data_IF_722646005439
#
_entry.id   IF_722646005439
#
_cell.length_a   1.000
_cell.length_b   1.000
_cell.length_c   1.000
_cell.angle_alpha   90.00
_cell.angle_beta   90.00
_cell.angle_gamma   90.00
#
_symmetry.space_group_name_H-M   'P 1'
#
loop_
_entity.id
_entity.type
_entity.pdbx_description
1 polymer ?
#
# COMPACT_ATOMS: atom_id res chain seq x y z
N UNK A 1 82.46 36.25 0.79
CA UNK A 1 81.33 35.56 -0.38
C UNK A 1 80.28 35.03 0.43
N UNK A 2 79.12 35.56 0.52
CA UNK A 2 78.11 34.56 0.84
C UNK A 2 76.64 35.57 0.41
N UNK A 3 75.81 34.82 -0.70
CA UNK A 3 75.25 35.35 -1.53
C UNK A 3 73.72 35.06 -0.50
N UNK A 4 72.84 36.10 -0.69
CA UNK A 4 71.21 35.86 -0.23
C UNK A 4 70.59 34.47 -0.73
N UNK A 5 70.42 33.61 -0.05
CA UNK A 5 69.09 32.96 -0.06
C UNK A 5 67.83 33.10 -0.76
N UNK A 6 67.42 33.02 -1.81
CA UNK A 6 65.84 33.34 -2.03
C UNK A 6 64.82 32.42 -1.79
N UNK A 7 64.34 32.73 -0.58
CA UNK A 7 63.05 31.77 -0.28
C UNK A 7 61.39 31.63 -1.34
N UNK A 8 61.64 30.86 -2.40
CA UNK A 8 60.47 30.49 -2.92
C UNK A 8 59.22 29.85 -2.61
N UNK A 9 58.43 30.58 -2.33
CA UNK A 9 56.98 30.35 -1.25
C UNK A 9 56.23 29.67 -2.69
N UNK A 10 56.42 28.26 -2.60
CA UNK A 10 55.22 27.64 -3.36
C UNK A 10 53.67 28.05 -2.78
N UNK A 11 52.73 28.54 -3.57
CA UNK A 11 51.25 28.57 -3.60
C UNK A 11 50.83 27.33 -3.60
N UNK A 12 50.30 26.87 -3.19
CA UNK A 12 49.03 25.83 -3.11
C UNK A 12 48.12 26.18 -3.08
N UNK A 13 47.65 26.53 -4.51
CA UNK A 13 46.26 26.71 -5.26
C UNK A 13 45.47 25.03 -4.76
N UNK A 14 44.91 25.21 -3.80
CA UNK A 14 43.75 24.33 -3.27
C UNK A 14 42.70 24.59 -4.43
N UNK A 15 42.01 23.92 -5.41
CA UNK A 15 41.46 23.48 -6.74
C UNK A 15 40.00 23.00 -5.37
N UNK A 16 39.03 23.67 -5.25
CA UNK A 16 37.69 23.12 -4.74
C UNK A 16 37.58 22.77 -5.66
N UNK A 17 37.60 21.19 -6.23
CA UNK A 17 36.41 20.71 -7.19
C UNK A 17 35.10 20.46 -6.35
N UNK A 18 34.36 21.85 -6.50
CA UNK A 18 32.90 21.91 -6.65
C UNK A 18 32.55 20.56 -6.87
N UNK A 19 32.32 19.58 -6.58
CA UNK A 19 31.58 18.21 -7.53
C UNK A 19 29.99 19.13 -6.67
N UNK A 20 29.14 19.33 -8.25
CA UNK A 20 27.79 19.72 -8.04
C UNK A 20 27.24 18.50 -7.49
N UNK A 21 26.83 18.83 -6.16
CA UNK A 21 25.83 17.46 -5.55
C UNK A 21 24.84 17.73 -6.66
N UNK A 22 24.72 16.43 -6.95
CA UNK A 22 23.43 15.87 -8.09
C UNK A 22 22.17 16.31 -7.35
N UNK A 23 21.11 17.54 -7.48
CA UNK A 23 20.06 18.02 -7.04
C UNK A 23 19.40 16.80 -6.08
N UNK A 24 18.85 17.03 -5.08
CA UNK A 24 18.85 15.51 -4.17
C UNK A 24 17.42 15.17 -4.86
N UNK A 25 17.23 14.01 -5.24
CA UNK A 25 16.15 13.48 -6.08
C UNK A 25 14.71 13.90 -4.81
N UNK A 26 14.86 13.71 -3.88
CA UNK A 26 13.59 14.41 -2.90
C UNK A 26 13.64 15.31 -2.73
N UNK A 27 14.56 16.40 -3.30
CA UNK A 27 13.96 17.83 -3.73
C UNK A 27 12.56 18.14 -4.56
N UNK A 28 12.15 16.95 -4.93
CA UNK A 28 10.97 17.09 -6.05
C UNK A 28 9.53 17.02 -5.65
N UNK A 29 9.69 16.22 -4.11
CA UNK A 29 8.54 16.52 -3.29
C UNK A 29 8.16 17.74 -2.41
N UNK A 30 6.80 18.31 -2.83
CA UNK A 30 6.55 19.55 -2.07
C UNK A 30 6.04 19.90 -0.92
N UNK A 31 5.20 18.60 -0.75
CA UNK A 31 4.92 17.55 0.28
C UNK A 31 4.39 16.47 0.30
N UNK A 32 4.27 15.38 1.40
CA UNK A 32 3.50 14.10 1.57
C UNK A 32 2.07 14.54 1.36
N UNK A 33 0.78 14.20 0.41
CA UNK A 33 0.18 13.98 0.18
C UNK A 33 -0.82 15.07 -0.62
N UNK A 34 0.22 15.85 -1.58
CA UNK A 34 0.01 16.89 -2.19
C UNK A 34 -0.33 16.17 -3.66
N UNK A 35 -0.90 17.13 -4.61
CA UNK A 35 -1.08 16.56 -5.63
C UNK A 35 0.42 16.71 -6.11
N UNK A 36 0.77 16.53 -7.39
CA UNK A 36 2.28 16.58 -8.04
C UNK A 36 2.11 17.84 -8.63
N UNK A 37 3.23 18.11 -9.31
CA UNK A 37 3.68 19.36 -9.52
C UNK A 37 3.20 19.52 -10.98
N UNK A 38 2.88 20.11 -11.51
CA UNK A 38 2.53 20.31 -13.21
C UNK A 38 1.11 19.87 -13.87
N UNK A 39 0.23 19.59 -12.93
CA UNK A 39 -0.91 19.35 -13.34
C UNK A 39 -1.89 20.33 -13.53
N UNK A 40 -2.82 19.76 -14.56
CA UNK A 40 -3.71 20.98 -15.25
C UNK A 40 -5.00 21.13 -14.20
N UNK A 41 -5.77 22.43 -14.06
CA UNK A 41 -6.29 22.57 -13.10
C UNK A 41 -7.66 21.98 -12.99
N UNK A 42 -7.88 20.91 -14.22
CA UNK A 42 -8.89 19.94 -14.13
C UNK A 42 -8.36 18.79 -13.31
N UNK A 43 -7.18 18.14 -13.40
CA UNK A 43 -6.78 17.38 -12.94
C UNK A 43 -6.17 17.70 -11.52
N UNK A 44 -5.51 19.08 -10.75
CA UNK A 44 -6.22 19.45 -9.77
C UNK A 44 -7.68 19.09 -9.05
N UNK A 45 -8.49 19.44 -9.73
CA UNK A 45 -9.60 19.29 -8.83
C UNK A 45 -10.27 17.96 -8.71
N UNK A 46 -10.08 16.53 -9.83
CA UNK A 46 -10.10 15.52 -9.54
C UNK A 46 -9.17 14.91 -8.46
N UNK A 47 -7.78 15.46 -8.15
CA UNK A 47 -7.10 14.85 -7.08
C UNK A 47 -7.54 15.79 -5.72
N UNK A 48 -8.52 16.96 -5.82
CA UNK A 48 -8.97 17.14 -4.54
C UNK A 48 -10.32 16.66 -4.35
N UNK A 49 -11.43 16.35 -5.36
CA UNK A 49 -12.74 15.59 -5.57
C UNK A 49 -12.16 13.89 -4.64
N UNK A 50 -11.12 13.53 -4.91
CA UNK A 50 -10.22 12.01 -4.46
C UNK A 50 -9.83 12.23 -2.72
N UNK A 51 -9.13 13.26 -2.44
CA UNK A 51 -9.11 13.61 -1.59
C UNK A 51 -10.14 13.73 -0.03
N UNK A 52 -11.18 14.77 -0.98
CA UNK A 52 -12.59 14.63 -0.08
C UNK A 52 -12.84 12.87 0.26
N UNK A 53 -12.93 12.38 -0.72
CA UNK A 53 -13.86 11.13 -0.64
C UNK A 53 -12.95 10.24 0.62
N UNK A 54 -11.52 10.56 0.07
CA UNK A 54 -10.18 9.33 1.56
C UNK A 54 -10.36 10.45 2.87
N UNK A 55 -10.79 11.10 2.32
CA UNK A 55 -10.91 11.95 4.33
C UNK A 55 -12.17 11.78 4.76
N UNK A 56 -13.45 11.32 4.10
CA UNK A 56 -14.91 11.21 4.18
C UNK A 56 -14.58 9.96 5.60
N UNK A 57 -15.66 10.25 6.54
CA UNK A 57 -16.16 9.28 7.03
C UNK A 57 -17.39 9.02 6.67
N UNK A 58 -16.91 7.11 6.51
CA UNK A 58 -18.49 6.35 5.56
C UNK A 58 -19.10 5.92 6.83
N UNK A 59 -20.62 6.48 6.72
CA UNK A 59 -21.76 6.08 7.43
C UNK A 59 -22.57 4.49 7.27
N UNK A 60 -23.10 4.03 8.29
CA UNK A 60 -24.14 2.54 7.64
C UNK A 60 -25.19 3.22 6.30
N UNK A 61 -25.21 4.56 6.47
CA UNK A 61 -26.58 5.13 5.50
C UNK A 61 -25.55 4.91 3.82
N UNK A 62 -24.25 5.69 3.92
CA UNK A 62 -23.04 5.51 2.69
C UNK A 62 -23.12 3.78 2.75
N UNK A 63 -23.20 2.87 3.23
CA UNK A 63 -22.70 1.97 3.10
C UNK A 63 -21.83 1.06 3.67
N UNK A 64 -21.24 2.03 4.62
CA UNK A 64 -20.46 1.30 5.61
C UNK A 64 -20.98 -0.32 6.48
N UNK A 65 -20.19 -1.11 6.09
CA UNK A 65 -20.56 -2.79 6.16
C UNK A 65 -20.93 -2.91 8.17
N UNK A 66 -21.48 -3.92 8.61
CA UNK A 66 -21.53 -3.91 10.08
C UNK A 66 -20.63 -4.52 10.65
N UNK A 67 -19.20 -5.06 10.19
CA UNK A 67 -18.33 -5.56 10.23
C UNK A 67 -16.77 -4.58 9.66
N UNK A 68 -16.04 -3.70 10.29
CA UNK A 68 -14.59 -2.89 9.22
C UNK A 68 -13.63 -3.01 10.45
N UNK A 69 -12.42 -2.67 9.78
CA UNK A 69 -11.18 -2.13 10.85
C UNK A 69 -11.31 -0.52 11.09
N UNK A 70 -11.94 0.23 9.76
CA UNK A 70 -12.26 1.80 10.00
C UNK A 70 -13.29 2.07 8.89
N UNK A 71 -13.47 3.43 9.52
CA UNK A 71 -14.93 3.70 8.60
C UNK A 71 -14.51 5.20 7.66
N UNK A 72 -12.91 5.09 7.36
CA UNK A 72 -12.29 6.29 6.98
C UNK A 72 -10.93 6.00 6.45
N UNK A 73 -10.46 6.00 5.34
CA UNK A 73 -9.21 5.77 4.67
C UNK A 73 -8.18 6.21 5.09
N UNK A 74 -8.00 7.66 5.59
CA UNK A 74 -7.43 8.47 6.08
C UNK A 74 -7.25 8.19 8.11
N UNK A 75 -7.98 7.50 8.54
CA UNK A 75 -8.28 6.90 9.51
C UNK A 75 -6.79 5.83 9.79
N UNK A 76 -7.04 4.92 8.58
CA UNK A 76 -5.52 3.98 8.79
C UNK A 76 -3.97 4.91 8.16
N UNK A 77 -4.29 5.61 7.28
CA UNK A 77 -3.55 6.05 6.07
C UNK A 77 -3.38 7.38 6.14
N UNK A 78 -2.28 7.62 7.69
CA UNK A 78 -2.63 9.36 8.30
C UNK A 78 -1.19 9.61 8.21
N UNK A 79 0.06 8.99 8.10
CA UNK A 79 1.36 9.65 8.58
C UNK A 79 2.31 9.16 7.65
N UNK A 80 3.01 10.21 6.60
CA UNK A 80 2.98 11.56 7.22
C UNK A 80 2.42 12.68 6.98
N UNK A 81 1.18 12.28 5.97
CA UNK A 81 -0.22 12.50 5.57
C UNK A 81 -0.78 11.40 5.34
N UNK A 82 -2.49 12.27 4.52
CA UNK A 82 -3.31 11.18 3.92
C UNK A 82 -3.19 10.75 3.05
N UNK A 83 -2.90 8.89 3.33
CA UNK A 83 -2.23 8.45 1.77
C UNK A 83 -0.83 7.68 2.52
N UNK A 84 -0.61 8.36 3.70
CA UNK A 84 0.83 7.67 4.29
C UNK A 84 0.21 6.29 4.69
N UNK A 85 1.32 5.89 5.45
CA UNK A 85 1.09 4.51 6.92
C UNK A 85 0.31 5.16 7.84
N UNK A 86 0.19 4.30 9.07
CA UNK A 86 -0.17 4.13 10.09
C UNK A 86 0.26 3.56 11.19
N UNK A 87 -0.86 3.33 12.53
CA UNK A 87 -0.64 3.19 13.48
C UNK A 87 -1.74 1.62 13.54
N UNK A 88 -2.67 1.65 12.79
CA UNK A 88 -3.32 0.57 12.94
C UNK A 88 -2.36 -0.58 11.98
N UNK A 89 -3.21 -1.93 12.56
CA UNK A 89 -2.61 -3.46 11.91
C UNK A 89 -3.86 -4.16 11.60
N UNK A 90 -3.62 -4.61 10.49
CA UNK A 90 -4.76 -5.38 9.59
C UNK A 90 -4.39 -7.42 10.26
N UNK A 91 -5.22 -7.99 10.77
CA UNK A 91 -4.95 -9.44 11.06
C UNK A 91 -5.19 -10.23 10.21
N UNK A 92 -4.50 -11.14 9.86
CA UNK A 92 -5.42 -12.20 9.02
C UNK A 92 -4.72 -13.67 9.83
N UNK A 93 -5.68 -14.16 9.67
CA UNK A 93 -5.33 -15.83 10.00
C UNK A 93 -5.20 -16.75 8.78
N UNK A 94 -4.49 -17.44 8.68
CA UNK A 94 -4.18 -18.95 8.42
C UNK A 94 -3.68 -20.04 8.46
N UNK A 95 -4.11 -21.31 7.32
CA UNK A 95 -3.74 -22.73 8.16
C UNK A 95 -2.68 -22.80 7.00
N UNK A 96 -1.11 -22.97 7.64
CA UNK A 96 -0.13 -23.09 6.94
C UNK A 96 0.51 -24.87 6.93
N UNK A 97 0.43 -25.44 6.05
CA UNK A 97 1.48 -26.40 5.99
C UNK A 97 2.28 -26.85 5.40
N UNK A 98 3.60 -26.83 6.50
CA UNK A 98 4.67 -27.18 5.98
C UNK A 98 5.33 -28.05 5.31
N UNK A 99 4.35 -29.36 5.33
CA UNK A 99 4.95 -30.14 4.64
C UNK A 99 4.14 -30.04 2.84
N UNK A 100 3.44 -29.44 2.61
CA UNK A 100 2.83 -29.26 1.00
C UNK A 100 3.36 -27.78 1.00
N UNK A 101 3.92 -26.93 1.86
CA UNK A 101 4.24 -25.46 1.53
C UNK A 101 2.63 -24.96 1.50
N UNK A 102 1.91 -25.33 1.84
CA UNK A 102 0.58 -25.08 1.37
C UNK A 102 -0.08 -23.83 2.46
N UNK A 103 -0.61 -22.68 1.88
CA UNK A 103 -1.36 -21.87 2.42
C UNK A 103 -2.83 -21.46 2.21
N UNK A 104 -3.67 -21.46 3.00
CA UNK A 104 -5.08 -21.75 2.81
C UNK A 104 -5.60 -20.52 3.93
N UNK A 105 -5.92 -18.89 3.24
CA UNK A 105 -6.40 -17.98 3.54
C UNK A 105 -7.47 -17.96 4.95
N UNK A 106 -7.93 -19.23 4.89
CA UNK A 106 -9.80 -19.38 5.02
C UNK A 106 -10.67 -18.57 5.17
N UNK A 107 -10.76 -18.11 4.25
CA UNK A 107 -11.51 -16.72 3.06
C UNK A 107 -13.05 -17.35 3.72
N UNK A 108 -13.31 -18.44 3.31
CA UNK A 108 -14.52 -18.55 3.93
C UNK A 108 -15.16 -18.34 5.45
N UNK A 109 -14.25 -18.32 6.17
CA UNK A 109 -13.73 -18.32 7.62
C UNK A 109 -13.49 -16.52 7.96
N UNK A 110 -13.23 -16.02 6.95
CA UNK A 110 -12.66 -14.77 7.65
C UNK A 110 -11.55 -14.19 8.01
N UNK A 111 -10.62 -15.54 7.66
CA UNK A 111 -8.93 -15.80 7.96
C UNK A 111 -8.59 -14.79 7.24
N UNK A 112 -8.71 -13.88 5.86
CA UNK A 112 -7.89 -13.39 5.05
C UNK A 112 -8.38 -11.92 5.23
N UNK A 113 -8.78 -11.69 5.78
CA UNK A 113 -9.03 -10.18 7.09
C UNK A 113 -10.13 -10.49 8.58
N UNK A 114 -9.15 -10.28 9.58
CA UNK A 114 -9.93 -10.29 10.71
C UNK A 114 -10.53 -8.90 11.45
N UNK A 115 -11.67 -8.50 11.30
CA UNK A 115 -12.29 -7.46 11.36
C UNK A 115 -12.37 -7.33 12.88
N UNK A 116 -12.07 -5.61 13.75
CA UNK A 116 -12.02 -5.80 14.50
C UNK A 116 -13.04 -5.03 15.32
N UNK A 117 -13.63 -4.21 14.77
CA UNK A 117 -15.01 -3.47 14.86
C UNK A 117 -16.36 -3.65 14.36
N UNK A 118 -17.12 -3.17 14.89
CA UNK A 118 -18.62 -3.28 14.77
C UNK A 118 -19.44 -2.26 14.81
N UNK A 119 -20.24 -1.95 13.59
CA UNK A 119 -21.64 -1.02 13.37
C UNK A 119 -22.69 -1.17 14.91
N UNK A 120 -22.54 0.00 15.71
CA UNK A 120 -23.28 0.46 16.54
C UNK A 120 -24.89 -0.53 16.56
N UNK A 121 -25.08 -0.14 15.34
CA UNK A 121 -26.40 -0.76 14.73
C UNK A 121 -26.89 -1.94 14.76
N UNK A 122 -25.37 -2.85 13.95
CA UNK A 122 -25.33 -4.56 14.08
C UNK A 122 -25.31 -4.69 14.80
N UNK A 123 -24.18 -4.28 16.28
CA UNK A 123 -24.28 -5.10 17.38
C UNK A 123 -25.50 -5.44 18.00
N UNK A 124 -26.48 -4.13 17.88
CA UNK A 124 -27.70 -4.41 18.74
C UNK A 124 -28.47 -5.50 17.87
N UNK A 125 -28.21 -5.81 16.62
CA UNK A 125 -29.02 -7.33 16.10
C UNK A 125 -27.93 -8.65 15.94
N UNK A 126 -26.63 -8.48 17.33
CA UNK A 126 -26.28 -9.95 17.46
C UNK A 126 -24.74 -9.96 16.85
N UNK A 127 -24.56 -8.86 16.35
CA UNK A 127 -23.26 -9.13 15.27
C UNK A 127 -22.03 -8.63 15.99
N UNK A 128 -20.26 -9.70 16.01
CA UNK A 128 -19.84 -9.50 16.99
C UNK A 128 -18.72 -9.37 15.94
N UNK A 129 -17.76 -8.88 16.36
CA UNK A 129 -15.71 -8.67 15.77
C UNK A 129 -15.90 -10.46 14.93
N UNK A 130 -14.92 -10.20 13.95
CA UNK A 130 -14.31 -11.17 13.65
C UNK A 130 -13.47 -12.01 15.00
N UNK A 131 -13.11 -13.36 14.75
CA UNK A 131 -12.51 -14.13 15.66
C UNK A 131 -11.40 -14.99 14.52
N UNK A 132 -9.91 -15.50 15.57
CA UNK A 132 -9.14 -16.14 14.54
C UNK A 132 -9.99 -17.37 14.21
N UNK A 133 -10.46 -17.95 13.06
CA UNK A 133 -10.97 -19.26 13.10
C UNK A 133 -9.70 -20.20 13.79
N UNK A 134 -10.73 -21.49 14.45
CA UNK A 134 -9.93 -22.65 14.94
C UNK A 134 -9.40 -22.86 14.28
N UNK A 135 -9.62 -23.63 12.88
CA UNK A 135 -8.72 -23.82 11.38
C UNK A 135 -7.29 -23.21 11.47
N UNK A 136 -6.97 -22.14 11.77
CA UNK A 136 -6.20 -21.13 11.95
C UNK A 136 -4.98 -22.00 12.78
N UNK A 137 -3.47 -21.98 12.21
CA UNK A 137 -2.36 -22.35 12.33
C UNK A 137 -1.74 -21.46 12.60
N UNK A 138 -1.77 -20.26 12.01
CA UNK A 138 -0.60 -18.63 12.35
C UNK A 138 -1.74 -17.96 12.15
N UNK A 139 -1.20 -16.56 12.81
CA UNK A 139 -1.92 -15.62 12.65
C UNK A 139 -0.85 -14.34 12.68
N UNK A 140 -0.88 -13.31 11.13
CA UNK A 140 -0.16 -12.38 11.28
C UNK A 140 -0.75 -10.86 11.14
N UNK A 141 -0.11 -10.14 11.57
CA UNK A 141 -0.49 -8.58 12.17
C UNK A 141 0.10 -8.09 9.91
N UNK A 142 -0.21 -6.93 10.02
CA UNK A 142 -0.09 -6.41 8.79
C UNK A 142 0.00 -4.81 8.92
N UNK A 143 1.12 -3.81 8.94
CA UNK A 143 1.41 -2.78 8.87
C UNK A 143 0.36 -1.86 8.09
N UNK A 144 0.23 -1.20 7.95
CA UNK A 144 -0.71 0.16 6.77
C UNK A 144 0.10 0.50 5.52
N UNK A 145 -0.22 0.01 4.55
CA UNK A 145 0.73 0.40 3.43
C UNK A 145 1.09 1.73 3.21
N UNK A 146 1.84 2.38 3.01
CA UNK A 146 1.70 3.83 2.08
C UNK A 146 1.72 3.83 0.66
N UNK A 147 0.85 4.76 0.31
CA UNK A 147 -0.01 4.60 -0.64
C UNK A 147 0.24 5.74 -1.78
N UNK A 148 1.54 6.41 -1.49
CA UNK A 148 1.59 8.08 -2.55
C UNK A 148 2.22 7.12 -3.65
N UNK A 149 1.90 7.91 -4.80
CA UNK A 149 2.70 7.16 -6.19
C UNK A 149 2.18 6.01 -6.49
N UNK A 150 1.11 5.55 -5.93
CA UNK A 150 0.30 4.17 -6.40
C UNK A 150 -0.56 3.84 -7.51
N UNK A 151 -0.75 5.73 -7.63
CA UNK A 151 -1.25 5.80 -9.16
C UNK A 151 -0.54 5.68 -10.59
N UNK A 152 1.04 6.13 -10.38
CA UNK A 152 2.28 6.48 -11.06
C UNK A 152 2.53 4.60 -11.58
N UNK A 153 2.69 3.89 -10.34
CA UNK A 153 2.99 2.89 -10.48
C UNK A 153 1.54 2.07 -11.32
N UNK A 154 0.38 2.34 -11.46
CA UNK A 154 -0.58 1.42 -12.11
C UNK A 154 -0.53 2.13 -13.21
N UNK A 155 0.03 3.17 -13.70
CA UNK A 155 -0.05 3.73 -15.27
C UNK A 155 1.28 3.54 -16.12
N UNK A 156 1.98 2.53 -15.14
CA UNK A 156 3.13 1.65 -16.33
C UNK A 156 2.50 1.11 -16.75
N UNK A 157 3.16 1.01 -18.46
CA UNK A 157 2.72 -0.33 -19.65
C UNK A 157 3.04 -1.61 -19.11
N UNK A 158 2.76 -2.77 -18.69
CA UNK A 158 3.02 -3.92 -18.75
C UNK A 158 4.16 -4.12 -19.46
N UNK A 159 4.21 -4.08 -20.74
CA UNK A 159 5.43 -4.11 -21.19
C UNK A 159 6.66 -3.43 -20.84
N UNK A 160 6.56 -2.54 -19.68
CA UNK A 160 7.53 -2.08 -19.11
C UNK A 160 7.72 -2.82 -17.92
N UNK A 161 7.40 -3.69 -16.99
CA UNK A 161 7.52 -4.21 -16.01
C UNK A 161 7.98 -5.69 -16.91
N UNK A 162 7.31 -6.38 -17.86
CA UNK A 162 8.20 -7.43 -18.77
C UNK A 162 9.51 -7.22 -18.73
N UNK A 163 10.00 -6.22 -20.00
CA UNK A 163 11.51 -5.37 -19.65
C UNK A 163 12.08 -5.58 -18.87
N UNK A 164 11.62 -5.38 -17.55
CA UNK A 164 12.44 -5.30 -16.16
C UNK A 164 12.63 -6.37 -15.44
N UNK A 165 11.70 -7.79 -15.82
CA UNK A 165 11.83 -8.46 -15.20
C UNK A 165 13.22 -8.97 -16.21
N UNK A 166 14.27 -9.65 -14.71
CA UNK A 166 15.30 -10.19 -14.82
C UNK A 166 15.49 -11.42 -14.19
N UNK A 167 14.64 -12.65 -14.69
CA UNK A 167 14.94 -13.67 -13.58
C UNK A 167 16.18 -14.91 -13.20
N UNK A 168 16.88 -14.27 -14.44
CA UNK A 168 18.21 -14.56 -14.61
C UNK A 168 19.76 -13.68 -13.61
N UNK A 169 19.14 -12.66 -13.64
CA UNK A 169 20.44 -11.91 -12.95
C UNK A 169 21.18 -11.46 -14.23
N UNK A 170 20.72 -11.57 -15.36
CA UNK A 170 21.70 -10.95 -16.41
C UNK A 170 22.37 -9.89 -16.48
N UNK A 171 22.26 -8.58 -15.82
CA UNK A 171 22.75 -7.54 -15.52
C UNK A 171 23.77 -7.55 -14.56
N UNK A 172 24.08 -8.78 -13.86
CA UNK A 172 24.61 -9.13 -12.62
C UNK A 172 24.42 -7.82 -11.47
N UNK A 173 23.77 -7.79 -11.17
CA UNK A 173 23.65 -6.22 -9.96
C UNK A 173 22.86 -7.48 -8.15
N UNK A 174 22.81 -8.81 -8.67
CA UNK A 174 21.95 -9.51 -7.62
C UNK A 174 20.90 -9.71 -7.31
N UNK A 175 20.08 -9.52 -8.23
CA UNK A 175 18.52 -9.39 -7.98
C UNK A 175 18.18 -9.94 -9.19
N UNK A 176 17.26 -10.67 -8.68
CA UNK A 176 16.80 -12.14 -9.63
C UNK A 176 15.23 -11.97 -9.67
N UNK A 177 14.51 -10.75 -10.36
CA UNK A 177 13.44 -9.85 -10.20
C UNK A 177 12.65 -10.79 -11.32
N UNK A 178 11.17 -11.14 -10.71
CA UNK A 178 10.43 -11.78 -11.41
C UNK A 178 8.71 -11.44 -11.27
N UNK A 179 7.96 -11.11 -12.37
CA UNK A 179 7.05 -10.44 -12.38
C UNK A 179 5.83 -11.85 -11.69
N UNK A 180 5.28 -10.81 -10.62
CA UNK A 180 4.35 -11.61 -10.06
C UNK A 180 3.23 -11.41 -11.11
N UNK A 181 2.31 -12.95 -11.21
CA UNK A 181 0.98 -12.53 -11.67
C UNK A 181 -0.15 -12.92 -10.84
N UNK A 182 -1.39 -12.20 -10.98
CA UNK A 182 -2.95 -12.94 -9.99
C UNK A 182 -3.02 -13.81 -11.04
N UNK A 183 -4.45 -14.61 -9.84
CA UNK A 183 -5.07 -15.84 -10.33
C UNK A 183 -5.64 -15.72 -11.74
N UNK A 184 -5.80 -14.95 -12.43
CA UNK A 184 -6.32 -14.80 -13.53
C UNK A 184 -5.49 -14.73 -14.85
N UNK A 185 -4.33 -14.61 -14.12
CA UNK A 185 -3.13 -14.57 -15.06
C UNK A 185 -2.72 -13.05 -15.33
N UNK A 186 -2.96 -11.76 -14.87
CA UNK A 186 -2.99 -10.62 -15.38
C UNK A 186 -1.29 -10.37 -14.39
N UNK A 187 -0.62 -9.20 -15.05
CA UNK A 187 0.62 -8.82 -14.21
C UNK A 187 -0.01 -8.22 -12.42
N UNK A 188 0.65 -8.25 -11.77
CA UNK A 188 0.36 -8.01 -10.20
C UNK A 188 1.42 -7.08 -10.30
N UNK A 189 0.89 -5.89 -9.18
CA UNK A 189 1.14 -4.64 -9.46
C UNK A 189 1.19 -4.38 -7.38
N UNK A 190 0.32 -4.83 -7.36
CA UNK A 190 -0.12 -4.30 -5.25
C UNK A 190 -0.60 -5.27 -4.68
N UNK A 191 -0.75 -5.23 -3.32
CA UNK A 191 -0.65 -6.06 -2.39
C UNK A 191 0.35 -6.89 -2.09
N UNK A 192 0.00 -7.82 -1.62
CA UNK A 192 1.70 -8.77 -1.02
C UNK A 192 2.07 -9.71 -2.26
N UNK A 193 3.31 -9.12 -2.23
CA UNK A 193 4.26 -10.29 -2.92
C UNK A 193 2.87 -9.65 -4.57
N UNK A 194 2.73 -8.70 -4.93
CA UNK A 194 1.66 -8.37 -5.97
C UNK A 194 0.93 -9.49 -6.69
N UNK A 195 -0.09 -9.47 -5.50
CA UNK A 195 -1.18 -10.65 -5.84
C UNK A 195 -2.45 -9.66 -6.80
N UNK A 196 -2.20 -8.22 -6.53
CA UNK A 196 -3.74 -7.24 -7.22
C UNK A 196 -2.71 -6.48 -8.61
N UNK A 197 -3.96 -6.62 -9.08
CA UNK A 197 -3.03 -6.43 -10.50
C UNK A 197 -3.72 -4.70 -11.29
N UNK A 198 -4.55 -3.98 -10.53
CA UNK A 198 -4.72 -2.58 -10.33
C UNK A 198 -4.96 -1.62 -9.46
N UNK A 199 -5.11 -0.94 -9.48
CA UNK A 199 -5.47 0.08 -8.39
C UNK A 199 -6.89 0.14 -8.36
N UNK A 200 -7.78 0.07 -8.89
CA UNK A 200 -9.15 -0.10 -9.07
C UNK A 200 -9.19 -1.31 -7.84
N UNK A 201 -9.04 -2.50 -8.43
CA UNK A 201 -8.82 -3.61 -7.77
C UNK A 201 -8.32 -3.87 -6.57
N UNK A 202 -7.23 -3.20 -6.13
CA UNK A 202 -7.13 -2.85 -4.60
C UNK A 202 -7.77 -2.28 -3.73
N UNK A 203 -8.21 -0.74 -4.37
CA UNK A 203 -9.08 -0.08 -3.71
C UNK A 203 -10.91 -1.15 -3.69
N UNK A 204 -11.23 -1.62 -4.67
CA UNK A 204 -12.18 -2.49 -4.16
C UNK A 204 -12.35 -3.54 -3.17
N UNK A 205 -10.83 -4.08 -3.17
CA UNK A 205 -10.81 -5.22 -2.20
C UNK A 205 -10.35 -4.53 -0.63
N UNK A 206 -10.14 -3.16 -0.77
CA UNK A 206 -9.62 -2.56 0.38
C UNK A 206 -11.26 -2.26 1.11
N UNK A 207 -11.98 -1.50 -0.32
CA UNK A 207 -13.65 -0.93 0.47
C UNK A 207 -14.61 -2.33 1.02
N UNK A 208 -14.19 -3.45 0.48
CA UNK A 208 -14.87 -5.06 0.97
C UNK A 208 -14.17 -5.15 2.44
N UNK A 209 -12.64 -5.82 2.31
CA UNK A 209 -12.27 -6.37 3.82
C UNK A 209 -12.30 -5.25 4.45
N UNK A 210 -12.08 -4.05 4.41
CA UNK A 210 -11.85 -3.16 5.43
C UNK A 210 -12.61 -1.96 6.12
N UNK A 211 -13.56 -2.13 4.99
CA UNK A 211 -15.12 -0.96 5.99
C UNK A 211 -16.26 -1.65 5.46
N UNK A 212 -16.23 -2.64 4.91
CA UNK A 212 -17.32 -3.92 4.57
C UNK A 212 -18.27 -3.27 3.84
N UNK A 213 -17.82 -2.45 2.83
CA UNK A 213 -18.40 -1.77 1.49
C UNK A 213 -18.55 -2.63 -0.03
N UNK A 214 -20.12 -2.97 -0.40
CA UNK A 214 -20.60 -3.90 -1.26
C UNK A 214 -19.92 -3.21 -2.51
N UNK A 215 -18.86 -3.89 -3.31
CA UNK A 215 -18.88 -2.79 -4.90
C UNK A 215 -18.01 -4.11 -6.03
N UNK A 216 -18.38 -3.27 -6.57
CA UNK A 216 -18.36 -4.00 -8.30
C UNK A 216 -18.77 -5.46 -8.21
N UNK A 217 -20.15 -5.31 -7.49
CA UNK A 217 -20.67 -6.54 -7.28
C UNK A 217 -20.35 -7.82 -6.54
N UNK A 218 -19.63 -7.04 -5.50
CA UNK A 218 -18.58 -8.42 -4.44
C UNK A 218 -19.69 -7.99 -3.00
N UNK A 219 -20.44 -8.63 -2.41
CA UNK A 219 -21.21 -8.58 -1.19
C UNK A 219 -20.58 -8.41 0.18
N UNK A 220 -20.87 -8.37 0.43
CA UNK A 220 -20.19 -8.32 2.59
C UNK A 220 -20.67 -9.23 3.10
N UNK A 221 -19.93 -9.72 3.74
CA UNK A 221 -19.84 -10.88 4.80
C UNK A 221 -19.69 -10.50 6.39
N UNK A 222 -21.33 -11.38 6.95
CA UNK A 222 -20.81 -11.28 8.34
C UNK A 222 -19.61 -11.90 9.15
N UNK A 223 -19.96 -12.06 10.29
CA UNK A 223 -18.78 -12.65 11.23
C UNK A 223 -18.65 -13.90 10.33
N UNK A 224 -17.21 -14.02 10.65
CA UNK A 224 -16.28 -15.23 10.38
C UNK A 224 -16.64 -15.40 8.79
N UNK A 225 -16.98 -14.83 8.13
CA UNK A 225 -17.73 -14.82 6.15
C UNK A 225 -19.47 -15.37 6.87
N UNK A 226 -19.93 -15.30 7.82
CA UNK A 226 -21.26 -15.85 8.13
C UNK A 226 -22.08 -15.12 7.00
N UNK A 227 -23.43 -15.64 7.37
CA UNK A 227 -24.60 -14.68 6.60
C UNK A 227 -24.79 -12.93 7.43
N UNK A 228 -24.77 -12.05 6.64
CA UNK A 228 -25.39 -11.20 7.50
C UNK A 228 -27.02 -11.05 8.32
N UNK A 229 -27.06 -10.61 9.49
CA UNK A 229 -28.48 -10.56 10.16
C UNK A 229 -29.56 -9.66 8.89
N UNK A 230 -30.80 -10.61 8.75
CA UNK A 230 -32.20 -9.91 8.03
C UNK A 230 -33.07 -9.14 9.29
#
# INVERSE_FOLDING_TARGET
MRGPLAVTTVAVLVTLACSERSPDPWSRVDAFGAPRQGLSEGEVERFEEGRALFNRIFTAEEGLGPLFNEDQCSACHTDPAPGGTGEQVVRKAARFEVETGSCDLLVEAGGENLRSRVAQAAAEMGVVRDTVPSAATHVGSFDVPLLFGLGAADALPDSTLERMADPDDLDGDGISGRLGRTADGRIGRFGRKADVATLRDFTVSALLNEMGVTADGRSERGTNGGALPV
#
